data_IF_708403763266
#
_entry.id   IF_708403763266
#
_cell.length_a   1.000
_cell.length_b   1.000
_cell.length_c   1.000
_cell.angle_alpha   90.00
_cell.angle_beta   90.00
_cell.angle_gamma   90.00
#
_symmetry.space_group_name_H-M   'P 1'
#
loop_
_entity.id
_entity.type
_entity.pdbx_description
1 polymer ?
#
# COMPACT_ATOMS: atom_id res chain seq x y z
N UNK A 1 1.02 -12.20 -7.52
CA UNK A 1 1.29 -13.33 -6.57
C UNK A 1 2.87 -13.16 -6.75
N UNK A 2 3.48 -12.94 -5.55
CA UNK A 2 5.02 -13.07 -5.30
C UNK A 2 5.33 -14.20 -4.47
N UNK A 3 5.17 -15.51 -4.98
CA UNK A 3 5.10 -16.71 -4.11
C UNK A 3 6.48 -17.25 -4.11
N UNK A 4 7.76 -16.95 -2.74
CA UNK A 4 8.93 -17.72 -3.19
C UNK A 4 10.15 -16.72 -4.25
N UNK A 5 9.90 -15.58 -4.17
CA UNK A 5 11.47 -14.81 -4.78
C UNK A 5 11.32 -13.72 -3.89
N UNK A 6 12.48 -14.04 -2.90
CA UNK A 6 12.91 -12.61 -2.19
C UNK A 6 13.11 -11.65 -3.41
N UNK A 7 13.10 -10.36 -3.85
CA UNK A 7 13.55 -9.42 -4.52
C UNK A 7 14.63 -8.77 -3.34
N UNK A 8 16.09 -8.41 -4.46
CA UNK A 8 16.56 -7.57 -3.94
C UNK A 8 16.23 -6.14 -3.81
N UNK A 9 15.87 -5.96 -4.77
CA UNK A 9 14.49 -4.87 -4.74
C UNK A 9 13.15 -4.77 -5.34
N UNK A 10 12.65 -4.06 -4.37
CA UNK A 10 10.76 -3.95 -4.88
C UNK A 10 10.69 -2.32 -5.22
N UNK A 11 9.50 -2.55 -6.29
CA UNK A 11 8.41 -1.67 -6.12
C UNK A 11 7.38 -1.46 -5.95
N UNK A 12 6.85 -0.68 -5.35
CA UNK A 12 5.67 -0.73 -5.04
C UNK A 12 4.74 0.73 -5.63
N UNK A 13 3.54 0.51 -5.96
CA UNK A 13 2.43 1.29 -6.42
C UNK A 13 1.36 1.73 -5.24
N UNK A 14 1.20 2.27 -4.49
CA UNK A 14 0.08 3.06 -3.76
C UNK A 14 -0.51 4.07 -4.80
N UNK A 15 -1.85 3.17 -5.01
CA UNK A 15 -3.08 3.80 -5.36
C UNK A 15 -3.89 4.71 -4.48
N UNK A 16 -4.96 5.38 -5.13
CA UNK A 16 -6.04 6.25 -4.36
C UNK A 16 -6.70 5.15 -3.31
N UNK A 17 -6.93 3.72 -3.44
CA UNK A 17 -7.09 2.47 -2.37
C UNK A 17 -6.45 2.95 -0.95
N UNK A 18 -4.97 4.03 -0.74
CA UNK A 18 -4.81 4.11 0.24
C UNK A 18 -4.66 6.00 0.71
N UNK A 19 -4.95 6.62 1.58
CA UNK A 19 -5.33 7.63 1.54
C UNK A 19 -4.75 8.45 2.78
N UNK A 20 -4.16 9.84 2.96
CA UNK A 20 -4.11 10.29 4.44
C UNK A 20 -4.79 11.42 4.35
N UNK A 21 -5.91 11.44 5.44
CA UNK A 21 -7.23 12.41 5.46
C UNK A 21 -7.26 12.66 6.70
N UNK A 22 -7.28 13.78 7.31
CA UNK A 22 -7.51 14.10 8.60
C UNK A 22 -7.14 13.44 9.68
N UNK A 23 -5.20 13.26 9.94
CA UNK A 23 -4.37 13.37 10.46
C UNK A 23 -4.50 11.51 10.21
N UNK A 24 -5.34 10.58 9.92
CA UNK A 24 -5.37 8.68 9.84
C UNK A 24 -5.53 8.98 8.12
N UNK A 25 -5.03 7.04 8.22
CA UNK A 25 -4.72 7.02 6.72
C UNK A 25 -6.44 6.12 6.82
N UNK A 26 -6.90 6.50 5.80
CA UNK A 26 -8.04 5.89 5.24
C UNK A 26 -7.89 4.75 3.81
N UNK A 27 -8.72 3.60 3.91
CA UNK A 27 -8.01 3.13 2.73
C UNK A 27 -9.82 2.94 1.80
N UNK A 28 -9.84 2.81 0.83
CA UNK A 28 -10.96 2.56 -0.31
C UNK A 28 -11.07 1.29 -0.86
N UNK A 29 -11.87 -0.01 -0.59
CA UNK A 29 -11.77 -0.80 -1.22
C UNK A 29 -12.38 -0.48 -2.78
N UNK A 30 -12.93 0.39 -3.19
CA UNK A 30 -13.72 0.83 -4.18
C UNK A 30 -12.69 1.13 -5.12
N UNK A 31 -11.52 1.74 -4.76
CA UNK A 31 -10.54 2.29 -5.77
C UNK A 31 -9.24 0.89 -5.60
N UNK A 32 -9.43 0.15 -5.27
CA UNK A 32 -8.50 -0.83 -5.26
C UNK A 32 -7.99 -1.35 -6.38
N UNK A 33 -6.89 -1.65 -6.87
CA UNK A 33 -6.18 -1.71 -8.33
C UNK A 33 -6.93 -3.01 -8.97
N UNK A 34 -7.48 -2.60 -10.25
CA UNK A 34 -8.16 -4.08 -11.12
C UNK A 34 -7.57 -4.87 -11.25
N UNK A 35 -6.10 -4.96 -11.14
CA UNK A 35 -5.32 -6.39 -11.59
C UNK A 35 -5.59 -7.20 -9.96
N UNK A 36 -5.68 -6.80 -8.60
CA UNK A 36 -6.12 -7.56 -7.45
C UNK A 36 -7.32 -8.27 -7.37
N UNK A 37 -7.90 -8.80 -8.40
CA UNK A 37 -9.45 -9.77 -8.64
C UNK A 37 -9.23 -10.94 -7.39
N UNK A 38 -7.87 -11.44 -7.33
CA UNK A 38 -7.64 -12.58 -5.91
C UNK A 38 -8.25 -12.07 -4.84
N UNK A 39 -8.11 -10.87 -4.27
CA UNK A 39 -8.18 -10.69 -2.68
C UNK A 39 -9.42 -10.56 -2.52
N UNK A 40 -10.26 -10.57 -2.91
CA UNK A 40 -12.08 -10.70 -2.47
C UNK A 40 -12.57 -9.22 -1.83
N UNK A 41 -11.56 -8.51 -1.53
CA UNK A 41 -11.68 -6.85 -0.87
C UNK A 41 -12.65 -6.19 -1.77
N UNK A 42 -12.66 -5.93 -2.85
CA UNK A 42 -13.78 -5.28 -3.31
C UNK A 42 -15.16 -5.43 -3.02
N UNK A 43 -15.22 -7.18 -2.78
CA UNK A 43 -16.82 -7.18 -2.46
C UNK A 43 -16.93 -7.87 -1.02
N UNK A 44 -16.30 -7.19 -0.35
CA UNK A 44 -16.12 -7.53 1.21
C UNK A 44 -17.30 -6.46 1.84
N UNK A 45 -17.84 -7.09 2.27
CA UNK A 45 -19.51 -6.56 3.03
C UNK A 45 -19.00 -5.63 4.42
N UNK A 46 -17.85 -6.23 4.77
CA UNK A 46 -17.35 -6.06 6.21
C UNK A 46 -16.41 -5.19 5.56
N UNK A 47 -16.27 -3.65 6.38
CA UNK A 47 -15.27 -2.65 5.65
C UNK A 47 -14.04 -2.82 6.58
N UNK A 48 -14.30 -3.17 8.05
CA UNK A 48 -12.81 -3.36 8.90
C UNK A 48 -12.21 -4.45 8.43
N UNK A 49 -13.06 -5.62 7.45
CA UNK A 49 -12.31 -6.58 6.88
C UNK A 49 -11.27 -6.10 5.86
N UNK A 50 -12.15 -5.52 5.06
CA UNK A 50 -11.62 -4.64 3.79
C UNK A 50 -10.35 -3.93 4.12
N UNK A 51 -9.86 -3.12 5.28
CA UNK A 51 -9.39 -2.36 5.79
C UNK A 51 -7.62 -2.65 6.36
N UNK A 52 -8.53 -4.43 6.95
CA UNK A 52 -7.24 -5.34 7.42
C UNK A 52 -6.38 -5.64 6.15
N UNK A 53 -7.26 -6.42 5.32
CA UNK A 53 -7.05 -6.40 4.03
C UNK A 53 -5.81 -5.80 3.30
N UNK A 54 -6.42 -5.10 3.21
CA UNK A 54 -5.57 -3.68 1.94
C UNK A 54 -4.12 -3.29 3.33
N UNK A 55 -4.39 -2.91 4.21
CA UNK A 55 -3.33 -3.25 4.88
C UNK A 55 -2.20 -3.76 5.17
N UNK A 56 -2.72 -5.38 5.33
CA UNK A 56 -1.90 -6.10 5.31
C UNK A 56 -1.54 -6.73 3.48
N UNK A 57 -2.01 -6.64 2.77
CA UNK A 57 -1.63 -6.35 1.45
C UNK A 57 -0.10 -5.42 1.49
N UNK A 58 -0.07 -4.45 1.63
CA UNK A 58 0.79 -3.10 1.75
C UNK A 58 1.89 -3.50 2.53
N UNK A 59 1.60 -4.23 3.78
CA UNK A 59 2.77 -4.53 4.97
C UNK A 59 3.87 -5.73 4.01
N UNK A 60 2.70 -6.84 3.46
CA UNK A 60 3.25 -7.75 2.76
C UNK A 60 4.23 -7.62 1.51
N UNK A 61 3.91 -6.76 0.64
CA UNK A 61 4.61 -6.43 -0.39
C UNK A 61 6.20 -5.06 -0.22
N UNK A 62 5.65 -4.47 1.14
CA UNK A 62 6.49 -3.46 1.92
C UNK A 62 7.58 -4.30 2.47
N UNK A 63 7.45 -5.24 2.85
CA UNK A 63 8.33 -6.00 4.03
C UNK A 63 8.93 -7.43 2.61
N UNK A 64 9.04 -7.13 1.49
CA UNK A 64 9.63 -7.91 0.52
C UNK A 64 10.73 -7.70 -0.25
N UNK A 65 11.06 -6.27 -0.31
CA UNK A 65 12.59 -5.70 -0.19
C UNK A 65 13.64 -6.05 0.66
N UNK A 66 14.43 -6.77 0.42
CA UNK A 66 15.67 -6.83 1.11
C UNK A 66 16.81 -6.08 1.20
N UNK A 67 17.33 -5.23 0.40
CA UNK A 67 18.28 -4.40 -0.10
C UNK A 67 17.42 -3.04 -0.23
N UNK A 68 16.15 -2.72 -0.76
CA UNK A 68 15.56 -1.67 -0.76
C UNK A 68 14.01 -1.66 -1.27
N UNK A 69 13.28 -0.82 -1.14
CA UNK A 69 11.80 -0.91 -1.45
C UNK A 69 11.77 1.15 -2.39
N UNK A 70 11.15 1.21 -3.43
CA UNK A 70 10.81 2.07 -3.66
C UNK A 70 9.07 2.25 -3.67
N UNK A 71 8.59 3.46 -3.23
CA UNK A 71 7.32 3.74 -3.27
C UNK A 71 6.60 4.43 -3.81
N UNK A 72 5.75 4.55 -4.86
CA UNK A 72 5.42 5.32 -5.87
C UNK A 72 4.07 5.60 -4.67
N UNK A 73 3.39 6.98 -4.60
CA UNK A 73 2.20 6.92 -3.69
C UNK A 73 1.25 8.05 -4.46
N UNK A 74 -0.11 7.83 -5.07
CA UNK A 74 -0.69 8.92 -6.17
C UNK A 74 -1.06 9.69 -5.00
N UNK A 75 -1.04 9.69 -3.66
CA UNK A 75 -1.77 10.53 -2.46
C UNK A 75 -0.44 11.43 -2.20
N UNK A 76 -0.32 12.84 -2.27
CA UNK A 76 1.10 13.13 -2.08
C UNK A 76 1.22 13.30 -0.24
N UNK A 77 -0.06 13.52 0.42
CA UNK A 77 -0.43 13.47 2.09
C UNK A 77 -0.13 12.73 2.41
N UNK A 78 0.01 11.19 1.75
CA UNK A 78 0.31 10.19 2.44
C UNK A 78 1.52 9.64 1.96
N UNK A 79 2.34 10.45 1.23
CA UNK A 79 4.07 9.98 0.78
C UNK A 79 4.55 11.13 1.87
N UNK A 80 3.89 12.26 2.02
CA UNK A 80 4.65 13.24 3.13
C UNK A 80 4.44 12.48 4.45
N UNK A 81 3.57 11.87 4.83
CA UNK A 81 3.32 10.94 6.59
C UNK A 81 4.20 10.03 6.41
N UNK A 82 4.28 9.11 5.28
CA UNK A 82 5.11 7.89 5.12
C UNK A 82 6.58 8.00 5.19
N UNK A 83 7.17 9.46 4.54
CA UNK A 83 8.67 10.04 4.55
C UNK A 83 8.87 10.31 5.81
N UNK A 84 7.33 11.18 6.91
CA UNK A 84 7.91 11.87 8.17
C UNK A 84 8.33 10.60 9.12
N UNK A 85 7.26 9.70 8.75
CA UNK A 85 7.50 8.12 9.90
C UNK A 85 8.58 7.46 9.72
N UNK A 86 9.12 7.62 8.16
CA UNK A 86 10.48 6.54 7.78
C UNK A 86 11.44 7.33 8.05
N UNK A 87 11.65 8.85 8.46
CA UNK A 87 12.80 9.36 7.99
C UNK A 87 13.76 9.59 6.90
N UNK A 88 12.94 9.14 5.85
CA UNK A 88 13.76 9.19 4.22
C UNK A 88 13.20 10.06 3.37
N UNK A 89 13.89 10.47 2.65
CA UNK A 89 13.83 11.44 1.57
C UNK A 89 12.66 11.01 0.22
N UNK A 90 12.12 11.95 0.06
CA UNK A 90 11.05 11.51 -0.86
C UNK A 90 12.19 12.35 -2.16
N UNK A 91 12.74 11.15 -3.67
CA UNK A 91 13.04 11.20 -4.71
C UNK A 91 11.70 11.75 -5.48
N UNK A 92 11.61 12.89 -5.82
CA UNK A 92 11.07 13.76 -6.35
C UNK A 92 10.91 13.38 -8.40
#
# INVERSE_FOLDING_TARGET
TTQGLEFEYCGIIIGKDLRYENSRVITDQTKEAKSDKSSGIRTCKDKSLADQLIRNTYRTLLSRGQKGCFVYCEDKSLLQYMSYMLGKSIIT
#
